data_IF_404560724707
#
_entry.id   IF_404560724707
#
_cell.length_a   1.000
_cell.length_b   1.000
_cell.length_c   1.000
_cell.angle_alpha   90.00
_cell.angle_beta   90.00
_cell.angle_gamma   90.00
#
_symmetry.space_group_name_H-M   'P 1'
#
loop_
_entity.id
_entity.type
_entity.pdbx_description
1 polymer ?
#
# COMPACT_ATOMS: atom_id res chain seq x y z
N UNK A 1 38.93 13.07 -7.20
CA UNK A 1 38.86 12.23 -8.21
C UNK A 1 37.78 10.74 -7.48
N UNK A 2 38.19 10.44 -5.88
CA UNK A 2 37.58 9.69 -5.55
C UNK A 2 35.75 10.16 -5.14
N UNK A 3 35.39 11.32 -4.86
CA UNK A 3 34.08 11.30 -4.80
C UNK A 3 33.10 11.46 -6.39
N UNK A 4 33.78 12.06 -7.75
CA UNK A 4 33.03 11.24 -8.75
C UNK A 4 33.40 10.02 -9.09
N UNK A 5 33.74 9.35 -8.54
CA UNK A 5 33.70 7.82 -9.04
C UNK A 5 32.97 7.00 -7.99
N UNK A 6 32.69 7.72 -6.81
CA UNK A 6 32.05 7.37 -6.17
C UNK A 6 30.44 7.40 -6.32
N UNK A 7 30.72 9.07 -7.15
CA UNK A 7 29.02 9.54 -7.53
C UNK A 7 28.57 8.64 -8.72
N UNK A 8 29.18 8.32 -9.84
CA UNK A 8 29.39 7.22 -10.72
C UNK A 8 28.71 5.89 -10.30
N UNK A 9 29.37 5.59 -9.51
CA UNK A 9 29.19 4.34 -8.52
C UNK A 9 27.62 4.12 -8.23
N UNK A 10 27.37 5.35 -7.33
CA UNK A 10 26.42 5.10 -6.74
C UNK A 10 24.61 5.41 -7.83
N UNK A 11 25.17 6.32 -8.90
CA UNK A 11 23.83 6.51 -10.00
C UNK A 11 23.90 5.37 -10.55
N UNK A 12 25.06 4.10 -11.37
CA UNK A 12 25.02 3.03 -11.50
C UNK A 12 24.47 2.20 -10.91
N UNK A 13 24.39 1.98 -9.95
CA UNK A 13 23.65 0.99 -8.73
C UNK A 13 22.22 1.26 -8.55
N UNK A 14 21.82 2.57 -8.62
CA UNK A 14 20.32 3.31 -8.61
C UNK A 14 20.04 2.74 -9.93
N UNK A 15 20.26 3.27 -11.35
CA UNK A 15 19.80 2.63 -12.30
C UNK A 15 19.48 1.42 -12.48
N UNK A 16 20.74 0.28 -12.31
CA UNK A 16 20.46 -1.38 -12.08
C UNK A 16 19.16 -1.55 -11.02
N UNK A 17 19.24 -1.31 -10.21
CA UNK A 17 17.95 -1.43 -9.35
C UNK A 17 16.80 -0.97 -10.00
N UNK A 18 16.61 0.36 -10.53
CA UNK A 18 15.67 0.45 -10.62
C UNK A 18 15.20 -0.31 -11.76
N UNK A 19 16.15 -0.65 -13.01
CA UNK A 19 15.78 -1.45 -13.90
C UNK A 19 15.56 -3.10 -13.47
N UNK A 20 15.70 -3.48 -12.42
CA UNK A 20 15.28 -4.91 -12.05
C UNK A 20 13.59 -5.07 -11.25
N UNK A 21 13.63 -3.54 -10.88
CA UNK A 21 12.30 -3.56 -10.14
C UNK A 21 11.43 -3.41 -10.87
N UNK A 22 11.48 -2.57 -12.18
CA UNK A 22 10.52 -2.55 -13.48
C UNK A 22 10.53 -3.62 -13.84
N UNK A 23 11.82 -4.37 -14.31
CA UNK A 23 11.32 -5.71 -14.41
C UNK A 23 10.64 -7.10 -13.95
N UNK A 24 10.92 -6.33 -12.60
CA UNK A 24 9.81 -7.32 -11.60
C UNK A 24 8.25 -7.81 -11.23
N UNK A 25 8.34 -6.02 -11.66
CA UNK A 25 6.95 -5.62 -11.95
C UNK A 25 5.89 -5.72 -12.95
N UNK A 26 6.87 -6.04 -14.42
CA UNK A 26 6.26 -5.85 -15.63
C UNK A 26 6.06 -8.08 -15.57
N UNK A 27 7.34 -8.63 -14.94
CA UNK A 27 6.51 -9.85 -14.73
C UNK A 27 5.56 -10.76 -13.70
N UNK A 28 5.64 -10.04 -12.65
CA UNK A 28 4.45 -10.13 -12.17
C UNK A 28 3.14 -9.50 -13.31
N UNK A 29 2.75 -8.98 -13.46
CA UNK A 29 2.08 -8.36 -14.76
C UNK A 29 1.95 -8.81 -15.58
N UNK A 30 2.81 -9.46 -16.17
CA UNK A 30 2.24 -10.70 -17.54
C UNK A 30 1.98 -11.69 -16.74
N UNK A 31 2.61 -12.55 -15.57
CA UNK A 31 1.90 -13.65 -15.20
C UNK A 31 0.58 -13.70 -14.42
N UNK A 32 0.07 -13.07 -14.24
CA UNK A 32 -1.18 -12.43 -13.20
C UNK A 32 -1.93 -12.48 -14.57
N UNK A 33 -1.81 -11.36 -15.67
CA UNK A 33 -2.51 -11.22 -16.52
C UNK A 33 -3.15 -9.57 -16.49
N UNK A 34 -2.61 -8.94 -15.95
CA UNK A 34 -2.72 -7.63 -15.10
C UNK A 34 -3.35 -6.84 -16.17
N UNK A 35 -3.51 -5.62 -16.60
CA UNK A 35 -3.88 -4.51 -17.51
C UNK A 35 -2.74 -3.79 -17.18
N UNK A 36 -2.16 -3.31 -16.34
CA UNK A 36 -0.49 -2.97 -15.73
C UNK A 36 -0.19 -2.90 -14.99
N UNK A 37 1.14 -2.76 -14.77
CA UNK A 37 2.31 -2.94 -13.97
C UNK A 37 1.81 -2.51 -12.41
N UNK A 38 1.82 -3.46 -11.11
CA UNK A 38 1.04 -3.47 -10.36
C UNK A 38 2.17 -2.78 -9.35
N UNK A 39 2.25 -1.41 -9.79
CA UNK A 39 2.90 -0.50 -8.73
C UNK A 39 2.50 -0.26 -7.46
N UNK A 40 1.37 -0.03 -6.99
CA UNK A 40 1.15 -0.69 -5.60
C UNK A 40 0.18 -1.83 -4.70
N UNK A 41 0.85 -2.61 -4.39
CA UNK A 41 1.03 -4.28 -3.74
C UNK A 41 0.31 -4.08 -2.00
N UNK A 42 -0.74 -4.74 -1.77
CA UNK A 42 -1.21 -4.61 -0.57
C UNK A 42 -1.00 -6.44 -0.15
N UNK A 43 -0.07 -6.76 1.00
CA UNK A 43 -0.50 -8.17 1.39
C UNK A 43 -1.01 -8.05 2.71
N UNK A 44 -1.84 -9.24 3.14
CA UNK A 44 -3.12 -9.31 3.74
C UNK A 44 -2.37 -10.65 5.02
N UNK A 45 -2.12 -11.21 6.10
CA UNK A 45 -1.98 -11.89 6.70
C UNK A 45 -2.79 -12.18 8.19
N UNK A 46 -3.72 -12.98 8.88
CA UNK A 46 -4.21 -13.18 9.88
C UNK A 46 -2.99 -13.95 10.79
N UNK A 47 -3.41 -13.38 12.11
CA UNK A 47 -2.42 -14.34 13.15
C UNK A 47 -3.15 -14.19 13.90
N UNK A 48 -3.64 -15.19 14.82
CA UNK A 48 -3.94 -15.77 16.54
C UNK A 48 -2.79 -15.58 17.07
N UNK A 49 -2.78 -14.17 17.88
CA UNK A 49 -2.28 -14.49 19.29
C UNK A 49 -2.91 -14.92 20.71
N UNK A 50 -1.90 -16.08 21.29
CA UNK A 50 -2.25 -16.51 21.83
C UNK A 50 -3.45 -16.26 23.53
N UNK A 51 -4.70 -16.40 23.11
CA UNK A 51 -5.82 -16.65 23.96
C UNK A 51 -6.95 -16.05 23.79
N UNK A 52 -6.34 -14.89 22.94
CA UNK A 52 -8.22 -13.99 22.56
C UNK A 52 -8.17 -12.95 21.91
N UNK A 53 -7.04 -12.59 20.68
CA UNK A 53 -6.86 -11.70 19.78
C UNK A 53 -6.47 -12.02 18.54
N UNK A 54 -7.52 -11.96 17.33
CA UNK A 54 -6.92 -12.02 16.05
C UNK A 54 -6.59 -11.11 15.58
N UNK A 55 -5.52 -10.68 14.89
CA UNK A 55 -4.86 -9.57 14.19
C UNK A 55 -4.69 -9.99 12.82
N UNK A 56 -5.22 -8.82 11.73
CA UNK A 56 -4.68 -8.71 10.31
C UNK A 56 -3.52 -7.69 10.69
N UNK A 57 -2.89 -8.47 9.61
CA UNK A 57 -1.35 -7.17 9.45
C UNK A 57 -1.49 -6.73 7.99
N UNK A 58 -1.37 -6.12 7.06
CA UNK A 58 -0.98 -5.44 6.04
C UNK A 58 0.51 -4.73 6.36
N UNK A 59 1.11 -5.62 4.43
CA UNK A 59 2.26 -4.93 4.12
C UNK A 59 2.01 -4.24 2.72
N UNK A 60 2.84 -3.20 2.52
CA UNK A 60 2.63 -2.58 1.25
C UNK A 60 3.88 -2.40 0.64
N UNK A 61 3.89 -2.76 -0.34
CA UNK A 61 5.23 -2.66 -1.62
C UNK A 61 4.50 -1.22 -2.40
N UNK A 62 5.48 -0.10 -3.19
CA UNK A 62 5.39 0.92 -3.78
C UNK A 62 6.38 1.17 -4.73
N UNK A 63 6.06 0.64 -5.83
CA UNK A 63 6.87 0.53 -6.82
C UNK A 63 8.60 -0.40 -6.98
N UNK A 64 7.97 -1.81 -6.44
CA UNK A 64 8.75 -2.52 -6.26
C UNK A 64 9.63 -2.66 -4.27
N UNK A 65 9.37 -1.40 -3.76
CA UNK A 65 9.55 -1.79 -2.85
C UNK A 65 8.86 -1.75 -1.54
N UNK A 66 9.41 -2.16 -0.03
CA UNK A 66 8.63 -1.88 1.20
C UNK A 66 8.24 -0.96 1.40
N UNK A 67 6.78 -0.35 1.75
CA UNK A 67 6.43 0.94 2.38
C UNK A 67 6.12 0.94 3.61
N UNK A 68 6.86 0.95 4.52
CA UNK A 68 7.54 0.30 5.85
C UNK A 68 6.50 1.25 6.82
N UNK A 69 6.58 2.47 6.52
CA UNK A 69 5.66 3.36 7.03
C UNK A 69 4.06 3.57 6.53
N UNK A 70 3.30 2.54 5.82
CA UNK A 70 2.32 2.38 5.39
C UNK A 70 1.38 0.73 5.73
N UNK A 71 2.49 0.07 6.72
CA UNK A 71 2.03 -1.21 7.56
C UNK A 71 1.21 -0.74 8.25
N UNK A 72 0.13 -1.57 8.68
CA UNK A 72 -0.80 -1.55 9.44
C UNK A 72 -1.39 -2.74 10.35
N UNK A 73 -1.93 -2.86 11.55
CA UNK A 73 -2.49 -3.60 12.10
C UNK A 73 -3.74 -3.53 12.50
N UNK A 74 -4.70 -4.67 12.41
CA UNK A 74 -5.87 -4.75 12.16
C UNK A 74 -6.60 -5.49 13.89
N UNK A 75 -6.38 -4.47 14.83
CA UNK A 75 -7.19 -5.51 15.88
C UNK A 75 -8.51 -6.17 15.48
N UNK A 76 -8.88 -7.28 15.47
CA UNK A 76 -9.90 -7.94 15.45
C UNK A 76 -10.79 -8.56 16.37
N UNK A 77 -12.23 -7.98 16.78
CA UNK A 77 -13.10 -8.31 18.00
C UNK A 77 -13.74 -9.20 17.79
N UNK A 78 -14.35 -9.51 18.71
CA UNK A 78 -15.73 -10.50 18.98
C UNK A 78 -15.65 -11.68 18.22
N UNK A 79 -14.80 -12.28 17.83
CA UNK A 79 -14.66 -14.13 17.34
C UNK A 79 -13.95 -14.55 18.22
N UNK A 80 -14.90 -15.44 18.53
CA UNK A 80 -15.03 -17.25 19.23
C UNK A 80 -15.05 -17.87 18.09
N UNK A 81 -13.47 -18.50 17.92
CA UNK A 81 -13.12 -19.41 17.32
C UNK A 81 -12.24 -19.32 16.25
N UNK A 82 -11.68 -19.90 14.89
CA UNK A 82 -10.58 -19.81 14.30
C UNK A 82 -11.11 -19.27 13.07
N UNK A 83 -12.16 -18.41 12.95
CA UNK A 83 -12.49 -18.63 11.39
C UNK A 83 -11.40 -17.51 10.55
N UNK A 84 -10.31 -17.21 10.02
CA UNK A 84 -9.73 -16.77 9.35
C UNK A 84 -10.23 -16.04 7.73
N UNK A 85 -11.17 -16.62 7.31
CA UNK A 85 -12.02 -15.78 6.25
C UNK A 85 -12.83 -14.78 6.69
N UNK A 86 -13.87 -15.36 7.80
CA UNK A 86 -14.52 -14.09 8.20
C UNK A 86 -13.58 -13.23 8.93
N UNK A 87 -12.65 -12.63 9.56
CA UNK A 87 -11.01 -12.32 9.82
C UNK A 87 -10.80 -11.64 8.52
N UNK A 88 -10.35 -12.17 7.74
CA UNK A 88 -9.59 -11.41 6.46
C UNK A 88 -10.98 -10.60 5.89
N UNK A 89 -11.83 -11.28 5.89
CA UNK A 89 -13.55 -10.31 5.36
C UNK A 89 -13.48 -9.33 5.57
N UNK A 90 -13.26 -8.93 7.23
CA UNK A 90 -13.14 -7.81 8.29
C UNK A 90 -12.21 -7.12 7.87
N UNK A 91 -11.04 -7.18 7.66
CA UNK A 91 -10.17 -6.73 7.64
C UNK A 91 -9.70 -5.91 6.20
N UNK A 92 -10.22 -6.71 5.47
CA UNK A 92 -10.48 -5.92 3.82
C UNK A 92 -11.35 -4.92 3.82
N UNK A 93 -12.55 -5.49 4.13
CA UNK A 93 -14.39 -4.50 4.26
C UNK A 93 -13.39 -3.26 4.91
N UNK A 94 -12.57 -3.20 6.56
CA UNK A 94 -12.37 -2.19 6.70
C UNK A 94 -11.58 -1.21 5.60
N UNK A 95 -10.47 -1.84 5.30
CA UNK A 95 -9.40 -1.07 4.50
C UNK A 95 -10.08 -0.89 3.10
N UNK A 96 -10.69 -1.46 2.88
CA UNK A 96 -11.59 -0.42 1.29
C UNK A 96 -12.66 0.18 1.36
N UNK A 97 -13.41 0.13 2.60
CA UNK A 97 -14.88 0.88 2.75
C UNK A 97 -13.95 3.06 3.45
N UNK A 98 -12.16 2.18 3.65
CA UNK A 98 -11.75 3.43 4.45
C UNK A 98 -11.05 4.41 2.67
N UNK A 99 -10.95 3.35 1.92
CA UNK A 99 -10.35 3.90 0.65
C UNK A 99 -11.94 4.65 -0.07
N UNK A 100 -13.13 4.43 -0.08
CA UNK A 100 -14.02 4.74 -0.90
C UNK A 100 -14.51 5.92 -0.20
N UNK A 101 -14.34 6.21 1.65
CA UNK A 101 -14.67 7.66 2.38
C UNK A 101 -13.47 8.17 1.97
N UNK A 102 -12.07 8.53 1.92
CA UNK A 102 -11.14 8.79 1.53
C UNK A 102 -11.30 9.62 0.01
N UNK A 103 -11.62 8.98 -0.33
CA UNK A 103 -11.99 9.20 -2.01
C UNK A 103 -12.93 10.17 -2.12
N UNK A 104 -14.44 9.75 -1.57
CA UNK A 104 -15.25 10.11 -1.89
C UNK A 104 -15.39 11.45 -1.07
N UNK A 105 -14.32 12.17 0.06
CA UNK A 105 -13.80 13.31 0.92
C UNK A 105 -12.85 14.24 -0.69
N UNK A 106 -12.06 12.91 -1.00
CA UNK A 106 -11.20 13.90 -2.35
C UNK A 106 -11.94 14.16 -3.68
N UNK A 107 -13.08 13.75 -4.13
CA UNK A 107 -14.53 13.83 -4.73
C UNK A 107 -14.96 15.09 -4.65
N UNK A 108 -15.42 15.31 -3.32
CA UNK A 108 -15.96 16.66 -2.76
C UNK A 108 -15.35 17.88 -2.87
N UNK A 109 -13.91 17.68 -2.53
CA UNK A 109 -12.97 18.85 -2.37
C UNK A 109 -12.52 19.53 -3.87
N UNK A 110 -13.00 18.94 -4.89
CA UNK A 110 -12.56 19.48 -6.23
C UNK A 110 -13.37 20.54 -6.33
N UNK A 111 -12.43 21.64 -6.23
CA UNK A 111 -12.49 22.85 -6.68
C UNK A 111 -12.87 23.55 -7.95
N UNK A 112 -13.91 24.19 -9.13
CA UNK A 112 -13.69 24.49 -9.79
C UNK A 112 -12.16 23.91 -10.72
N UNK A 113 -11.17 24.78 -10.79
CA UNK A 113 -9.79 25.07 -10.65
C UNK A 113 -9.14 23.97 -11.15
N UNK A 114 -9.36 22.69 -10.55
CA UNK A 114 -8.43 21.84 -11.30
C UNK A 114 -7.78 21.17 -10.12
N UNK A 115 -7.20 21.82 -9.25
CA UNK A 115 -6.07 21.64 -8.40
C UNK A 115 -7.02 19.99 -7.35
N UNK A 116 -5.96 19.12 -7.46
CA UNK A 116 -6.19 17.96 -7.36
C UNK A 116 -5.99 18.18 -5.59
N UNK A 117 -7.34 18.08 -5.27
CA UNK A 117 -8.02 18.13 -3.92
C UNK A 117 -6.21 17.48 -3.19
N UNK A 118 -6.04 17.96 -2.03
CA UNK A 118 -4.70 17.85 -1.28
C UNK A 118 -4.71 16.26 -0.86
N UNK A 119 -3.79 15.25 -1.46
CA UNK A 119 -3.68 14.33 -0.33
C UNK A 119 -3.17 14.14 1.56
N UNK A 120 -3.72 15.03 1.52
CA UNK A 120 -3.33 16.29 2.83
C UNK A 120 -4.41 16.38 3.99
N UNK A 121 -4.65 15.45 4.55
CA UNK A 121 -5.91 15.91 5.77
C UNK A 121 -6.00 17.28 6.06
N UNK A 122 -6.86 18.04 5.17
CA UNK A 122 -6.88 19.71 5.91
C UNK A 122 -6.94 19.79 7.68
N UNK A 123 -7.57 18.92 8.33
CA UNK A 123 -7.40 19.23 9.85
C UNK A 123 -6.11 18.92 10.50
N UNK A 124 -5.52 17.58 10.12
CA UNK A 124 -4.26 17.28 11.02
C UNK A 124 -3.25 17.53 10.17
N UNK A 125 -3.52 18.38 8.60
CA UNK A 125 -2.00 18.29 8.08
C UNK A 125 -1.28 17.14 7.63
N UNK A 126 -1.59 15.59 7.62
CA UNK A 126 -1.00 14.53 7.44
C UNK A 126 -1.55 13.88 6.21
N UNK A 127 -0.64 13.51 5.31
CA UNK A 127 -1.04 12.48 4.35
C UNK A 127 -2.49 11.57 4.70
N UNK A 128 -3.36 11.35 3.38
CA UNK A 128 -4.23 10.71 4.28
C UNK A 128 -3.77 9.17 3.72
N UNK A 129 -3.92 8.39 4.74
CA UNK A 129 -3.25 7.23 4.77
C UNK A 129 -3.84 5.77 3.97
N UNK A 130 -5.04 6.33 3.76
CA UNK A 130 -5.75 5.12 2.92
C UNK A 130 -6.57 5.52 1.01
N UNK A 131 -6.17 6.59 1.23
CA UNK A 131 -6.80 7.15 -0.20
C UNK A 131 -5.75 6.45 -1.63
N UNK A 132 -5.19 6.06 -1.72
CA UNK A 132 -4.16 4.76 -2.69
C UNK A 132 -4.96 3.64 -2.93
N UNK A 133 -5.41 3.32 -3.86
CA UNK A 133 -6.39 1.91 -4.47
C UNK A 133 -4.84 0.92 -4.76
N UNK A 134 -4.64 -0.22 -3.97
CA UNK A 134 -3.74 -1.03 -4.22
C UNK A 134 -4.14 -1.64 -5.85
N UNK A 135 -3.20 -2.17 -6.86
CA UNK A 135 -3.39 -2.47 -7.91
C UNK A 135 -2.90 -3.90 -7.83
N UNK A 136 -2.96 -4.67 -6.92
CA UNK A 136 -3.32 -5.84 -6.36
C UNK A 136 -2.73 -6.11 -4.91
N UNK A 137 -4.11 -7.47 -4.36
CA UNK A 137 -4.16 -7.39 -3.37
C UNK A 137 -3.96 -9.11 -3.28
#
# INVERSE_FOLDING_TARGET
>A
RNAQETLAQHKLKRASDLATRTRALEEIQESLGLDRAPLRMESYDISHIQGTNVVGSMVVFEDGMPRKSEYRRFIIKGFEGSDDFAAMHEVLSRRLRRLIEDRDVMASAQTPDGDVGSLIDPTTGAPREFAYAPHLI
#
